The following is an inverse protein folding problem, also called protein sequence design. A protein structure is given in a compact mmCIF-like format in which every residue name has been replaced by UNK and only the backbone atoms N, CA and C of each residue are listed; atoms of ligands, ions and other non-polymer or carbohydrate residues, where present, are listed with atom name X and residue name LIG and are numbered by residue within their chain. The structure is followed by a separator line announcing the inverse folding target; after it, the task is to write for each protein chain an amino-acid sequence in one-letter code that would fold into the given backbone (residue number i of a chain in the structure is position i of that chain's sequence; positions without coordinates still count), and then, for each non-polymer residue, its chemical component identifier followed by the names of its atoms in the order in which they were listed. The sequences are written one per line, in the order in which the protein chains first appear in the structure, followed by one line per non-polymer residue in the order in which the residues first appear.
data_IF_539892088857
#
_entry.id   IF_539892088857
#
_cell.length_a   1.000
_cell.length_b   1.000
_cell.length_c   1.000
_cell.angle_alpha   90.00
_cell.angle_beta   90.00
_cell.angle_gamma   90.00
#
_symmetry.space_group_name_H-M   'P 1'
#
loop_
_entity.id
_entity.type
_entity.pdbx_description
1 polymer ?
#
# COMPACT_ATOMS: atom_id res chain seq x y z
N UNK A 1 35.42 19.12 -8.00
CA UNK A 1 34.43 17.73 -8.72
C UNK A 1 33.33 17.63 -8.46
N UNK A 2 32.42 17.50 -9.52
CA UNK A 2 30.87 17.55 -9.47
C UNK A 2 30.64 16.18 -9.47
N UNK A 3 29.46 15.52 -9.03
CA UNK A 3 29.37 14.22 -8.71
C UNK A 3 28.38 14.19 -9.83
N UNK A 4 28.29 13.46 -10.70
CA UNK A 4 27.29 13.37 -11.70
C UNK A 4 26.26 12.52 -10.70
N UNK A 5 24.86 12.97 -10.36
CA UNK A 5 23.58 11.95 -9.71
C UNK A 5 23.29 11.21 -11.21
N UNK A 6 23.34 9.76 -11.53
CA UNK A 6 23.00 9.16 -12.45
C UNK A 6 21.53 8.70 -11.74
N UNK A 7 20.32 9.75 -11.88
CA UNK A 7 19.18 8.97 -11.42
C UNK A 7 18.10 8.04 -12.20
N UNK A 8 18.40 6.94 -11.62
CA UNK A 8 17.47 5.75 -12.13
C UNK A 8 16.35 5.67 -11.77
N UNK A 9 15.76 6.23 -12.63
CA UNK A 9 13.77 6.22 -12.57
C UNK A 9 13.77 5.03 -13.06
N UNK A 10 13.25 4.05 -12.24
CA UNK A 10 12.75 2.69 -12.37
C UNK A 10 11.53 2.47 -13.34
N UNK A 11 11.14 2.84 -14.37
CA UNK A 11 10.05 2.43 -14.97
C UNK A 11 9.84 1.19 -15.26
N UNK A 12 8.89 0.17 -14.56
CA UNK A 12 8.65 -1.08 -14.80
C UNK A 12 7.23 -1.11 -15.08
N UNK A 13 7.69 -2.13 -16.38
CA UNK A 13 6.29 -2.23 -17.41
C UNK A 13 5.86 -3.98 -17.09
N UNK A 14 4.83 -4.00 -16.55
CA UNK A 14 4.17 -5.58 -16.66
C UNK A 14 2.96 -5.12 -17.07
N UNK A 15 2.36 -6.35 -18.35
CA UNK A 15 1.67 -6.60 -19.09
C UNK A 15 0.69 -7.83 -18.72
N UNK A 16 -0.74 -7.43 -17.89
CA UNK A 16 -1.66 -8.45 -18.66
C UNK A 16 -3.20 -7.92 -19.02
N UNK A 17 -3.41 -8.46 -20.39
CA UNK A 17 -4.64 -7.68 -20.64
C UNK A 17 -6.42 -8.68 -20.14
N UNK A 18 -7.09 -7.36 -19.33
CA UNK A 18 -8.64 -7.70 -19.85
C UNK A 18 -9.01 -6.13 -20.17
N UNK A 19 -10.24 -6.74 -20.50
CA UNK A 19 -11.52 -6.27 -21.63
C UNK A 19 -12.10 -4.65 -20.68
N UNK A 20 -12.67 -3.98 -21.78
CA UNK A 20 -12.80 -2.67 -21.77
C UNK A 20 -14.45 -2.33 -21.77
N UNK A 21 -14.94 -1.23 -20.59
CA UNK A 21 -16.28 -0.62 -20.73
C UNK A 21 -16.10 0.44 -19.83
N UNK A 22 -15.86 1.85 -20.44
CA UNK A 22 -16.43 3.48 -19.31
C UNK A 22 -16.68 4.00 -20.30
N UNK A 23 -17.75 4.84 -20.38
CA UNK A 23 -18.32 5.78 -20.89
C UNK A 23 -18.09 7.62 -20.33
N UNK A 24 -18.62 8.30 -20.38
CA UNK A 24 -18.16 9.49 -20.61
C UNK A 24 -19.27 10.37 -19.46
N UNK A 25 -18.98 11.39 -18.85
CA UNK A 25 -19.95 12.24 -18.22
C UNK A 25 -19.17 13.61 -17.04
N UNK A 26 -19.19 14.86 -17.75
CA UNK A 26 -18.72 16.19 -17.22
C UNK A 26 -19.75 16.81 -16.68
N UNK A 27 -19.69 17.59 -15.42
CA UNK A 27 -19.62 19.18 -15.30
C UNK A 27 -19.43 19.39 -13.24
N UNK A 28 -18.53 20.46 -13.26
CA UNK A 28 -18.52 21.34 -12.43
C UNK A 28 -17.91 20.81 -11.04
N UNK A 29 -16.42 21.83 -10.96
CA UNK A 29 -15.73 22.00 -10.34
C UNK A 29 -15.33 21.48 -8.87
N UNK A 30 -14.68 20.21 -8.46
CA UNK A 30 -13.52 19.84 -8.50
C UNK A 30 -12.42 19.42 -9.32
N UNK A 31 -11.28 19.71 -9.54
CA UNK A 31 -10.50 19.61 -9.97
C UNK A 31 -9.74 17.81 -10.25
N UNK A 32 -10.57 17.11 -9.96
CA UNK A 32 -10.39 15.61 -10.09
C UNK A 32 -11.38 14.79 -10.75
N UNK A 33 -10.71 13.78 -11.56
CA UNK A 33 -11.42 13.22 -12.41
C UNK A 33 -12.20 12.35 -11.46
N UNK A 34 -13.04 12.36 -11.22
CA UNK A 34 -13.88 11.06 -9.97
C UNK A 34 -14.06 11.36 -9.08
N UNK A 35 -14.25 10.69 -8.24
CA UNK A 35 -14.55 10.83 -6.55
C UNK A 35 -12.46 11.24 -5.88
N UNK A 36 -13.05 12.29 -5.57
CA UNK A 36 -12.22 13.30 -4.73
C UNK A 36 -11.27 12.41 -3.64
N UNK A 37 -10.14 11.96 -3.08
CA UNK A 37 -9.72 11.69 -1.37
C UNK A 37 -10.49 12.13 -0.69
N UNK A 38 -10.76 13.50 -0.54
CA UNK A 38 -11.52 13.85 0.47
C UNK A 38 -13.04 13.63 0.39
N UNK A 39 -13.69 13.43 -0.37
CA UNK A 39 -14.57 12.58 -0.67
C UNK A 39 -14.89 10.96 0.40
N UNK A 40 -13.64 10.12 -0.20
CA UNK A 40 -13.56 9.38 0.71
C UNK A 40 -13.14 9.23 2.12
N UNK A 41 -12.19 10.09 2.24
CA UNK A 41 -11.79 10.42 4.05
C UNK A 41 -12.97 10.78 4.68
N UNK A 42 -14.42 11.84 3.95
CA UNK A 42 -15.55 11.68 4.85
C UNK A 42 -16.39 10.53 4.40
N UNK A 43 -16.16 10.33 3.81
CA UNK A 43 -17.28 8.75 3.82
C UNK A 43 -16.73 7.51 4.92
N UNK A 44 -15.87 7.42 5.18
CA UNK A 44 -15.35 6.69 6.27
C UNK A 44 -15.90 7.39 7.46
N UNK A 45 -16.64 6.45 8.61
CA UNK A 45 -16.59 6.72 9.25
C UNK A 45 -15.61 7.64 10.24
N UNK A 46 -15.24 8.03 11.60
CA UNK A 46 -14.83 8.47 12.34
C UNK A 46 -14.12 7.22 13.35
N UNK A 47 -13.00 7.48 13.67
CA UNK A 47 -11.96 6.63 14.55
C UNK A 47 -13.54 6.65 15.93
N UNK A 48 -13.98 5.84 16.58
CA UNK A 48 -14.45 5.72 17.54
C UNK A 48 -13.63 5.64 18.52
N UNK A 49 -14.68 7.04 19.69
CA UNK A 49 -14.39 7.76 20.80
C UNK A 49 -14.17 6.98 21.72
N UNK A 50 -14.88 5.35 21.64
CA UNK A 50 -14.00 4.35 23.21
C UNK A 50 -14.04 3.36 22.16
N UNK A 51 -13.11 2.68 22.62
CA UNK A 51 -13.08 1.27 21.85
C UNK A 51 -13.13 -0.25 22.36
N UNK A 52 -13.87 0.65 24.25
CA UNK A 52 -14.23 -0.68 24.92
C UNK A 52 -14.73 -0.23 25.76
N UNK A 53 -15.99 -1.11 26.41
CA UNK A 53 -16.32 -1.89 25.59
C UNK A 53 -17.63 -1.67 24.53
N UNK A 54 -16.92 -1.44 23.26
CA UNK A 54 -18.19 -1.04 22.06
C UNK A 54 -19.31 -1.73 22.24
N UNK A 55 -20.36 -0.97 21.90
CA UNK A 55 -21.36 -1.21 21.99
C UNK A 55 -22.00 -2.07 20.76
N UNK A 56 -23.01 -2.94 20.77
CA UNK A 56 -23.40 -4.07 19.06
C UNK A 56 -23.81 -3.16 18.41
N UNK A 57 -24.58 -2.27 18.48
CA UNK A 57 -24.71 -1.30 17.70
C UNK A 57 -24.07 -0.22 17.23
N UNK A 58 -23.39 0.24 17.67
CA UNK A 58 -22.26 1.22 17.61
C UNK A 58 -21.22 0.54 16.91
N UNK A 59 -20.71 -1.05 16.92
CA UNK A 59 -19.90 -1.40 15.97
C UNK A 59 -20.22 -1.53 14.79
N UNK A 60 -21.62 -2.13 14.84
CA UNK A 60 -23.10 -2.95 13.64
C UNK A 60 -22.55 -1.44 12.88
N UNK A 61 -23.04 -0.05 13.39
CA UNK A 61 -23.49 0.99 12.61
C UNK A 61 -21.96 1.51 11.85
N UNK A 62 -20.52 1.50 13.11
CA UNK A 62 -19.58 1.38 12.36
C UNK A 62 -19.31 0.51 11.12
N UNK A 63 -19.48 -0.52 11.15
CA UNK A 63 -19.14 -1.73 10.15
C UNK A 63 -20.04 -1.58 8.87
N UNK A 64 -21.35 -1.08 8.88
CA UNK A 64 -22.06 -0.96 7.64
C UNK A 64 -21.79 0.58 6.93
N UNK A 65 -21.10 1.78 7.83
CA UNK A 65 -20.55 2.79 7.07
C UNK A 65 -19.19 2.49 6.62
N UNK A 66 -18.57 1.97 7.03
CA UNK A 66 -16.75 0.93 6.68
C UNK A 66 -16.67 0.28 5.32
N UNK A 67 -17.40 -0.53 5.39
CA UNK A 67 -17.42 -1.85 4.57
C UNK A 67 -17.88 -1.09 3.27
N UNK A 68 -19.00 -0.58 2.69
CA UNK A 68 -19.65 -0.08 1.21
C UNK A 68 -18.28 1.21 1.06
N UNK A 69 -18.34 2.23 2.15
CA UNK A 69 -17.09 3.11 1.85
C UNK A 69 -15.58 2.43 1.82
N UNK A 70 -15.19 1.85 2.32
CA UNK A 70 -13.66 0.78 1.45
C UNK A 70 -13.88 0.22 0.33
N UNK A 71 -14.61 -0.45 0.05
CA UNK A 71 -15.54 -1.17 -1.38
C UNK A 71 -15.82 -0.22 -2.45
N UNK A 72 -16.42 1.23 -2.26
CA UNK A 72 -15.90 1.84 -3.51
C UNK A 72 -15.01 2.56 -3.54
N UNK A 73 -13.76 2.83 -2.20
CA UNK A 73 -12.66 3.25 -2.85
C UNK A 73 -12.05 2.58 -3.21
N UNK A 74 -11.67 1.07 -2.73
CA UNK A 74 -11.11 -0.02 -3.46
C UNK A 74 -11.43 0.03 -5.35
N UNK A 75 -12.94 0.51 -5.57
CA UNK A 75 -13.57 0.21 -6.66
C UNK A 75 -13.10 1.43 -7.60
N UNK A 76 -12.98 2.42 -7.12
CA UNK A 76 -12.20 3.72 -8.17
C UNK A 76 -10.66 3.78 -7.82
N UNK A 77 -9.89 3.22 -7.31
CA UNK A 77 -8.12 3.29 -7.21
C UNK A 77 -8.17 2.48 -8.37
N UNK A 78 -9.02 1.03 -8.38
CA UNK A 78 -8.84 0.36 -9.29
C UNK A 78 -9.44 0.75 -10.62
N UNK A 79 -10.27 1.27 -10.86
CA UNK A 79 -10.74 2.16 -12.27
C UNK A 79 -9.90 3.00 -12.99
N UNK A 80 -9.09 3.61 -12.36
CA UNK A 80 -8.14 4.49 -11.84
C UNK A 80 -6.77 3.85 -12.68
N UNK A 81 -6.27 2.99 -11.75
CA UNK A 81 -4.88 2.04 -12.33
C UNK A 81 -5.57 1.25 -13.57
N UNK A 82 -6.40 0.71 -13.46
CA UNK A 82 -7.04 0.38 -15.03
C UNK A 82 -6.38 1.01 -16.27
N UNK A 83 -7.28 2.64 -15.91
CA UNK A 83 -7.09 3.61 -16.86
C UNK A 83 -5.94 4.34 -17.47
N UNK A 84 -5.36 4.08 -16.66
CA UNK A 84 -3.62 4.50 -16.52
C UNK A 84 -2.89 3.24 -17.12
N UNK A 85 -3.42 2.21 -16.79
CA UNK A 85 -2.12 0.97 -17.72
C UNK A 85 -2.85 1.37 -18.82
N UNK A 86 -3.95 1.03 -19.65
CA UNK A 86 -4.73 1.29 -20.69
C UNK A 86 -3.85 2.78 -21.66
N UNK A 87 -4.35 3.73 -20.54
CA UNK A 87 -3.16 4.42 -21.39
C UNK A 87 -1.68 4.24 -21.86
N UNK A 88 -1.35 3.73 -20.53
CA UNK A 88 0.35 3.46 -20.94
C UNK A 88 0.59 2.62 -21.87
N UNK A 89 -0.42 1.61 -22.13
CA UNK A 89 -0.22 0.34 -23.50
C UNK A 89 -0.47 1.59 -24.55
N UNK A 90 -1.59 2.38 -24.68
CA UNK A 90 -1.88 3.23 -25.88
C UNK A 90 -0.91 4.05 -26.61
N UNK A 91 -0.17 4.76 -25.10
CA UNK A 91 1.18 6.05 -25.21
C UNK A 91 2.68 4.94 -25.33
N UNK A 92 2.56 3.84 -25.13
CA UNK A 92 3.92 3.23 -25.15
C UNK A 92 4.65 2.98 -25.78
N UNK A 93 3.94 3.67 -27.28
CA UNK A 93 5.42 3.26 -28.44
C UNK A 93 5.34 4.38 -28.75
N UNK A 94 5.01 5.78 -28.78
CA UNK A 94 5.06 7.04 -29.07
C UNK A 94 5.88 7.69 -27.82
N UNK A 95 5.65 7.54 -26.66
CA UNK A 95 6.49 7.63 -25.35
C UNK A 95 8.01 7.14 -25.06
N UNK A 96 8.16 6.09 -26.04
CA UNK A 96 8.92 4.98 -26.59
C UNK A 96 9.79 5.94 -27.88
N UNK A 97 9.26 6.60 -28.65
CA UNK A 97 9.58 7.20 -30.16
C UNK A 97 10.38 8.05 -29.45
N UNK A 98 9.87 8.76 -28.95
CA UNK A 98 10.03 10.24 -27.93
C UNK A 98 10.76 10.10 -26.93
N UNK A 99 11.46 9.14 -26.49
CA UNK A 99 12.04 9.00 -25.39
C UNK A 99 13.73 8.58 -26.47
N UNK A 100 13.15 8.26 -27.06
CA UNK A 100 14.66 7.24 -28.14
C UNK A 100 14.69 8.77 -29.13
N UNK A 101 14.11 9.25 -29.76
CA UNK A 101 14.55 10.71 -30.49
C UNK A 101 14.62 11.81 -29.83
N UNK A 102 15.88 11.55 -28.31
CA UNK A 102 16.74 12.49 -28.02
C UNK A 102 18.15 11.79 -28.64
N UNK A 103 19.23 13.04 -29.16
CA UNK A 103 19.74 12.90 -30.14
C UNK A 103 20.43 11.71 -30.29
N UNK A 104 20.95 11.18 -31.50
CA UNK A 104 21.17 9.70 -31.16
C UNK A 104 21.02 8.49 -31.61
N UNK A 105 19.59 8.54 -32.20
CA UNK A 105 18.71 7.32 -32.47
C UNK A 105 18.01 7.39 -33.77
N UNK A 106 18.10 6.32 -34.84
CA UNK A 106 17.26 6.12 -35.93
C UNK A 106 17.04 4.69 -35.75
N UNK A 107 15.08 4.28 -35.29
CA UNK A 107 15.21 3.20 -34.43
C UNK A 107 14.01 2.78 -34.89
N UNK A 108 13.64 1.53 -35.09
CA UNK A 108 12.01 1.14 -35.33
C UNK A 108 11.41 0.54 -33.93
N UNK A 109 10.45 0.55 -34.74
CA UNK A 109 9.03 0.60 -33.92
C UNK A 109 8.49 -0.67 -33.33
N UNK A 110 8.10 -0.64 -31.90
CA UNK A 110 7.88 -1.53 -31.14
C UNK A 110 6.76 -2.90 -31.31
N UNK A 111 6.22 -2.50 -32.33
CA UNK A 111 6.22 -3.66 -33.10
C UNK A 111 6.84 -4.84 -33.83
N UNK A 112 7.99 -4.29 -34.30
CA UNK A 112 9.47 -5.10 -34.88
C UNK A 112 10.01 -5.09 -33.68
N UNK A 113 9.66 -4.60 -32.49
CA UNK A 113 10.57 -5.18 -31.53
C UNK A 113 9.94 -6.13 -30.51
N UNK A 114 8.87 -6.46 -30.24
CA UNK A 114 8.10 -7.61 -30.42
C UNK A 114 8.41 -8.57 -31.08
N UNK A 115 7.94 -8.42 -32.51
CA UNK A 115 8.71 -9.88 -33.50
C UNK A 115 10.39 -10.63 -32.98
N UNK A 116 11.05 -9.22 -32.99
CA UNK A 116 12.52 -10.02 -32.37
C UNK A 116 12.44 -10.48 -31.04
N UNK A 117 13.07 -12.16 -31.50
CA UNK A 117 13.79 -12.37 -30.33
C UNK A 117 14.29 -12.24 -29.23
N UNK A 118 14.59 -12.38 -28.06
CA UNK A 118 15.26 -12.20 -26.73
C UNK A 118 16.81 -11.52 -27.37
N UNK A 119 17.25 -12.19 -28.54
CA UNK A 119 18.65 -12.53 -29.10
C UNK A 119 18.99 -10.98 -29.33
N UNK A 120 18.01 -10.92 -30.31
CA UNK A 120 17.72 -9.46 -31.29
C UNK A 120 17.20 -8.08 -30.61
N UNK A 121 16.65 -8.29 -29.53
CA UNK A 121 16.46 -7.00 -28.68
C UNK A 121 17.69 -6.70 -28.03
N UNK A 122 18.60 -8.00 -27.55
CA UNK A 122 19.83 -7.88 -26.76
C UNK A 122 20.47 -7.06 -27.60
N UNK A 123 20.66 -7.78 -28.38
CA UNK A 123 21.62 -6.96 -30.12
C UNK A 123 21.53 -5.59 -30.30
N UNK A 124 20.24 -5.34 -30.49
CA UNK A 124 19.47 -3.89 -30.63
C UNK A 124 19.99 -3.32 -29.66
N UNK A 125 20.02 -3.20 -28.37
CA UNK A 125 19.93 -2.25 -26.92
C UNK A 125 21.92 -3.19 -27.08
N UNK A 126 22.67 -3.40 -27.27
CA UNK A 126 24.03 -3.42 -27.17
C UNK A 126 24.50 -2.45 -28.22
N UNK A 127 23.70 -2.34 -29.56
CA UNK A 127 24.04 -1.54 -30.44
C UNK A 127 23.77 -0.15 -30.41
N UNK A 128 22.77 -0.28 -29.52
CA UNK A 128 22.19 1.47 -29.34
C UNK A 128 23.03 1.94 -28.57
N UNK A 129 23.82 1.06 -26.64
CA UNK A 129 24.43 1.52 -26.54
C UNK A 129 25.63 1.51 -26.97
N UNK A 130 26.27 0.81 -28.06
CA UNK A 130 27.24 1.33 -28.84
C UNK A 130 27.32 2.58 -29.50
N UNK A 131 26.36 2.57 -29.73
CA UNK A 131 25.73 3.69 -30.89
C UNK A 131 25.66 5.09 -30.39
N UNK A 132 25.12 5.18 -29.25
CA UNK A 132 25.00 6.24 -28.15
C UNK A 132 26.15 6.68 -27.57
N UNK A 133 26.39 5.44 -26.89
CA UNK A 133 27.99 6.05 -25.66
C UNK A 133 28.99 5.50 -26.18
N UNK A 134 29.28 4.60 -27.43
CA UNK A 134 30.20 4.42 -27.53
C UNK A 134 31.10 2.91 -26.37
N UNK A 135 29.81 2.50 -26.44
CA UNK A 135 30.30 1.45 -25.40
C UNK A 135 29.57 -0.09 -25.91
N UNK A 136 30.46 -0.72 -25.57
CA UNK A 136 30.56 -2.09 -26.27
C UNK A 136 30.04 -2.56 -24.95
N UNK A 137 28.95 -4.14 -24.99
CA UNK A 137 28.39 -4.56 -23.67
C UNK A 137 29.36 -5.64 -23.05
N UNK A 138 30.85 -5.40 -23.40
CA UNK A 138 31.95 -6.38 -23.35
C UNK A 138 32.48 -4.92 -22.25
N UNK A 139 32.49 -3.65 -22.76
CA UNK A 139 32.85 -2.40 -21.67
C UNK A 139 31.57 -2.32 -20.45
N UNK A 140 30.46 -2.52 -20.77
CA UNK A 140 29.51 -2.70 -19.52
C UNK A 140 29.64 -4.08 -18.19
N UNK A 141 30.15 -5.24 -19.19
CA UNK A 141 30.35 -5.91 -18.11
C UNK A 141 31.67 -6.26 -17.41
N UNK A 142 32.55 -5.34 -18.00
CA UNK A 142 34.51 -5.15 -17.73
C UNK A 142 33.92 -4.04 -16.33
N UNK A 143 33.08 -2.65 -16.91
CA UNK A 143 32.69 -2.10 -15.55
C UNK A 143 31.65 -2.93 -14.22
N UNK A 144 30.73 -3.36 -14.54
CA UNK A 144 30.03 -4.50 -13.79
C UNK A 144 30.82 -5.18 -12.41
N UNK A 145 31.81 -6.01 -13.54
CA UNK A 145 33.16 -6.54 -13.01
C UNK A 145 34.05 -5.42 -12.26
N UNK A 146 34.56 -4.51 -12.83
CA UNK A 146 35.07 -3.38 -11.83
C UNK A 146 34.45 -2.67 -10.95
N UNK A 147 33.29 -2.21 -10.62
CA UNK A 147 32.32 -2.07 -9.62
C UNK A 147 31.99 -3.21 -9.00
N UNK A 148 32.15 -4.59 -8.71
CA UNK A 148 32.00 -5.44 -8.21
C UNK A 148 33.45 -5.49 -7.21
N UNK A 149 34.55 -5.29 -8.08
CA UNK A 149 35.64 -5.51 -7.41
C UNK A 149 36.41 -3.72 -7.21
N UNK A 150 35.51 -2.83 -6.62
CA UNK A 150 35.59 -1.47 -6.29
C UNK A 150 36.89 -0.67 -7.27
N UNK A 151 36.74 -1.08 -8.08
CA UNK A 151 38.44 -0.33 -8.80
C UNK A 151 37.48 0.93 -9.95
N UNK A 152 37.67 2.07 -9.09
CA UNK A 152 37.07 3.41 -8.71
C UNK A 152 37.25 4.20 -10.70
N UNK A 153 38.74 3.96 -11.23
CA UNK A 153 39.43 4.71 -12.29
C UNK A 153 38.75 4.32 -13.37
N UNK A 154 37.99 2.93 -13.75
CA UNK A 154 37.70 2.37 -14.82
C UNK A 154 36.29 2.90 -15.03
N UNK A 155 35.78 3.41 -13.36
CA UNK A 155 34.21 3.77 -13.54
C UNK A 155 34.32 5.32 -13.98
N UNK A 156 35.19 5.85 -13.65
CA UNK A 156 35.77 7.62 -14.58
C UNK A 156 36.02 7.69 -16.07
N UNK A 157 36.83 6.96 -16.47
CA UNK A 157 36.67 6.35 -17.94
C UNK A 157 35.41 6.27 -18.81
N UNK A 158 34.99 5.30 -17.95
CA UNK A 158 33.55 5.22 -19.01
C UNK A 158 32.93 6.36 -18.86
N UNK A 159 32.52 7.03 -17.56
CA UNK A 159 31.80 7.87 -17.49
C UNK A 159 32.75 9.27 -18.54
N UNK A 160 33.72 9.37 -18.80
CA UNK A 160 34.16 10.69 -19.73
C UNK A 160 34.10 10.06 -21.04
N UNK A 161 34.43 8.88 -21.82
CA UNK A 161 34.12 8.78 -23.31
C UNK A 161 32.21 9.01 -23.46
N UNK A 162 31.28 8.54 -22.07
CA UNK A 162 29.68 8.93 -22.54
C UNK A 162 29.77 10.67 -22.73
N UNK A 163 30.42 11.33 -21.79
CA UNK A 163 30.16 12.34 -22.12
C UNK A 163 31.12 12.79 -23.41
N UNK A 164 32.01 12.45 -23.76
CA UNK A 164 32.26 13.17 -24.74
C UNK A 164 31.78 12.75 -25.95
N UNK A 165 31.21 12.39 -26.39
CA UNK A 165 30.12 11.61 -27.31
C UNK A 165 28.49 12.52 -27.47
N UNK A 166 28.25 12.82 -25.91
CA UNK A 166 27.16 13.65 -25.68
C UNK A 166 27.83 15.07 -26.31
N UNK A 167 28.83 15.81 -26.10
CA UNK A 167 29.29 16.86 -26.12
C UNK A 167 29.74 16.90 -28.16
N UNK A 168 29.94 15.66 -28.46
CA UNK A 168 29.79 15.87 -30.30
C UNK A 168 28.40 15.91 -30.88
N UNK A 169 27.56 15.21 -30.27
CA UNK A 169 26.13 15.37 -30.63
C UNK A 169 25.44 16.63 -30.48
N UNK A 170 25.94 17.44 -28.82
CA UNK A 170 25.31 18.83 -28.98
C UNK A 170 26.18 19.75 -29.88
N UNK A 171 27.24 19.82 -30.44
CA UNK A 171 27.91 20.29 -31.21
C UNK A 171 26.91 20.34 -32.56
N UNK A 172 26.71 19.88 -33.02
CA UNK A 172 25.75 19.78 -34.30
C UNK A 172 24.59 20.12 -34.13
N UNK A 173 23.81 20.56 -33.06
CA UNK A 173 22.69 21.36 -32.75
C UNK A 173 23.18 22.67 -32.95
N UNK A 174 21.72 23.52 -33.68
CA UNK A 174 21.78 25.06 -33.20
C UNK A 174 22.07 25.31 -31.96
N UNK A 175 22.42 26.66 -31.82
CA UNK A 175 22.63 27.71 -30.63
C UNK A 175 21.61 27.25 -29.99
N UNK A 176 20.12 27.80 -30.22
CA UNK A 176 18.96 27.82 -29.82
C UNK A 176 18.57 26.39 -29.32
N UNK A 177 18.64 25.40 -30.07
CA UNK A 177 18.74 23.79 -29.96
C UNK A 177 19.27 23.66 -28.74
N UNK A 178 20.59 23.76 -28.58
CA UNK A 178 21.12 23.69 -27.34
C UNK A 178 21.10 24.50 -26.05
N UNK A 179 20.30 25.64 -25.96
CA UNK A 179 19.97 26.45 -25.07
C UNK A 179 18.58 25.67 -24.47
N UNK A 180 17.77 25.31 -25.83
CA UNK A 180 16.29 25.00 -25.43
C UNK A 180 16.63 23.33 -24.57
N UNK A 181 17.96 22.68 -24.75
CA UNK A 181 17.12 21.48 -24.07
C UNK A 181 18.24 21.91 -23.07
N UNK A 182 19.17 22.21 -22.46
CA UNK A 182 19.53 22.62 -21.04
C UNK A 182 18.65 23.11 -20.49
N UNK A 183 17.84 23.95 -20.80
CA UNK A 183 16.82 24.88 -20.10
C UNK A 183 15.57 23.50 -19.36
N UNK A 184 15.72 22.10 -20.89
CA UNK A 184 14.96 21.20 -20.27
C UNK A 184 15.11 20.48 -19.18
N UNK A 185 16.49 19.92 -19.50
CA UNK A 185 17.17 19.27 -18.61
C UNK A 185 16.97 20.09 -17.34
N UNK A 186 17.53 21.09 -16.91
CA UNK A 186 17.28 22.02 -15.57
C UNK A 186 16.06 22.02 -15.60
N UNK A 187 15.06 21.94 -16.16
CA UNK A 187 13.58 21.78 -15.60
C UNK A 187 13.18 20.43 -14.99
N UNK A 188 13.54 19.63 -15.81
CA UNK A 188 13.49 17.76 -15.64
C UNK A 188 14.23 17.46 -13.83
N UNK A 189 15.54 18.60 -14.09
CA UNK A 189 15.96 17.99 -13.07
C UNK A 189 15.63 18.92 -11.96
N UNK A 190 14.25 19.85 -11.97
CA UNK A 190 13.91 20.45 -10.85
C UNK A 190 12.64 19.57 -10.36
N UNK A 191 11.82 19.44 -11.04
CA UNK A 191 11.14 18.14 -11.43
C UNK A 191 11.43 16.97 -10.66
N UNK A 192 11.95 16.53 -10.86
CA UNK A 192 12.79 15.49 -10.24
C UNK A 192 13.20 15.16 -8.55
N UNK A 193 13.89 16.97 -8.30
CA UNK A 193 14.61 17.01 -7.20
C UNK A 193 12.70 17.20 -6.20
N UNK A 194 12.33 17.95 -6.69
CA UNK A 194 10.68 18.37 -6.06
C UNK A 194 9.80 16.99 -5.23
N UNK A 195 9.94 16.29 -6.70
CA UNK A 195 9.28 14.77 -6.55
C UNK A 195 10.55 13.88 -5.59
N UNK A 196 11.52 13.60 -5.11
CA UNK A 196 12.04 13.06 -4.64
C UNK A 196 11.88 13.96 -3.29
N UNK A 197 11.82 14.76 -2.85
CA UNK A 197 11.98 15.65 -1.98
C UNK A 197 10.37 15.75 -0.80
N UNK A 198 9.12 15.53 -2.09
CA UNK A 198 8.01 15.50 -1.80
C UNK A 198 7.13 14.42 -1.13
N UNK A 199 7.58 13.22 -2.41
CA UNK A 199 7.38 11.81 -2.27
C UNK A 199 7.47 11.23 -0.52
N UNK A 200 8.43 11.13 -0.13
CA UNK A 200 9.08 10.84 1.12
C UNK A 200 8.63 11.89 2.31
N UNK A 201 9.12 12.38 2.21
CA UNK A 201 7.96 13.94 3.30
C UNK A 201 6.23 13.45 3.34
N UNK A 202 5.66 13.32 2.26
CA UNK A 202 4.54 12.87 2.37
C UNK A 202 3.94 11.65 2.75
N UNK A 203 4.89 10.47 2.70
CA UNK A 203 4.93 9.32 3.03
C UNK A 203 5.39 9.18 4.71
N UNK A 204 6.28 9.82 5.42
CA UNK A 204 6.55 10.15 6.69
C UNK A 204 5.87 10.62 7.29
N UNK A 205 5.36 11.79 6.76
CA UNK A 205 4.34 12.85 7.53
C UNK A 205 2.86 11.68 7.76
N UNK A 206 2.62 11.21 6.51
CA UNK A 206 0.80 10.40 6.76
C UNK A 206 0.89 9.06 7.37
N UNK A 207 1.84 8.29 6.57
CA UNK A 207 1.91 7.18 6.89
C UNK A 207 2.81 6.35 7.58
N UNK A 208 4.08 7.10 7.28
CA UNK A 208 5.30 6.47 8.07
C UNK A 208 4.93 6.88 10.05
N UNK A 209 4.61 7.84 10.11
CA UNK A 209 4.68 8.25 11.65
C UNK A 209 3.53 7.11 11.75
N UNK A 210 2.57 6.95 11.64
CA UNK A 210 1.38 5.96 11.88
C UNK A 210 1.89 3.96 11.83
N UNK A 211 2.62 3.99 11.03
CA UNK A 211 3.40 2.66 10.45
C UNK A 211 4.28 2.37 12.12
N UNK A 212 5.06 3.70 12.39
CA UNK A 212 6.21 3.05 13.16
C UNK A 212 5.12 3.30 14.44
N UNK A 213 4.34 3.54 15.23
CA UNK A 213 3.37 4.11 16.31
C UNK A 213 2.43 2.23 16.54
N UNK A 214 2.53 2.25 15.02
CA UNK A 214 1.62 0.75 14.79
C UNK A 214 2.34 -0.48 15.36
N UNK A 215 4.10 -0.36 15.40
CA UNK A 215 4.99 -1.30 15.24
C UNK A 215 4.95 -1.27 16.91
N UNK A 216 5.13 0.27 17.16
CA UNK A 216 5.49 0.13 18.63
C UNK A 216 4.26 -0.05 19.84
N UNK A 217 3.24 -0.58 19.28
CA UNK A 217 1.91 -0.91 19.72
C UNK A 217 2.33 -1.98 19.82
N UNK A 218 2.76 -2.87 18.31
CA UNK A 218 2.76 -4.63 18.65
C UNK A 218 3.67 -4.66 19.31
N UNK A 219 5.05 -4.32 19.56
CA UNK A 219 6.01 -4.01 20.63
C UNK A 219 5.79 -4.24 21.90
N UNK A 220 4.67 -3.86 22.28
CA UNK A 220 4.68 -3.22 23.85
C UNK A 220 4.60 -4.79 24.67
N UNK A 221 5.49 -4.53 25.76
CA UNK A 221 5.41 -6.12 26.27
C UNK A 221 4.70 -5.87 27.04
N UNK A 222 4.31 -5.29 27.78
CA UNK A 222 3.13 -5.00 28.83
C UNK A 222 1.78 -6.00 28.44
N UNK A 223 1.22 -5.21 26.78
CA UNK A 223 0.01 -5.54 26.59
C UNK A 223 0.35 -7.21 25.82
N UNK A 224 1.84 -7.79 25.52
CA UNK A 224 2.27 -8.77 25.16
C UNK A 224 1.91 -10.06 26.20
N UNK A 225 2.29 -9.37 27.92
CA UNK A 225 1.95 -9.78 29.08
C UNK A 225 0.97 -10.20 29.20
N UNK A 226 -0.16 -9.38 29.18
CA UNK A 226 -1.49 -9.37 29.10
C UNK A 226 -2.49 -10.50 27.96
N UNK A 227 -1.79 -10.07 26.73
CA UNK A 227 -2.50 -11.49 25.97
C UNK A 227 -1.69 -12.73 26.18
N UNK A 228 -0.86 -12.44 26.91
CA UNK A 228 -0.47 -14.40 27.22
C UNK A 228 -1.51 -14.90 28.32
N UNK A 229 -1.64 -13.65 29.91
CA UNK A 229 -2.66 -13.83 30.47
C UNK A 229 -3.73 -14.43 30.07
N UNK A 230 -4.59 -13.81 28.72
CA UNK A 230 -6.05 -14.02 28.43
C UNK A 230 -5.67 -15.34 27.77
N UNK A 231 -4.50 -15.94 27.33
CA UNK A 231 -4.57 -17.18 26.37
C UNK A 231 -4.41 -18.23 27.55
N UNK A 232 -3.76 -17.76 28.49
CA UNK A 232 -3.48 -19.12 29.82
C UNK A 232 -5.01 -18.98 29.92
N UNK A 233 -5.75 -18.58 30.62
CA UNK A 233 -7.20 -18.30 30.95
C UNK A 233 -8.02 -19.13 30.00
N UNK A 234 -7.66 -18.47 28.60
CA UNK A 234 -8.80 -19.40 27.48
C UNK A 234 -8.50 -21.22 27.49
N UNK A 235 -7.02 -21.42 27.48
CA UNK A 235 -6.47 -22.59 27.29
C UNK A 235 -7.06 -23.44 28.60
N UNK A 236 -7.28 -22.89 30.22
CA UNK A 236 -7.48 -23.39 31.38
C UNK A 236 -8.67 -23.93 31.18
N UNK A 237 -9.81 -22.95 30.71
CA UNK A 237 -11.30 -23.32 30.23
C UNK A 237 -11.44 -24.05 29.01
N UNK A 238 -10.89 -24.26 27.96
CA UNK A 238 -10.67 -25.00 27.03
C UNK A 238 -10.69 -26.60 27.84
N UNK A 239 -9.26 -26.82 29.07
CA UNK A 239 -8.80 -27.94 28.93
C UNK A 239 -10.47 -28.69 30.34
N UNK A 240 -11.06 -27.96 30.89
CA UNK A 240 -12.38 -27.93 31.82
C UNK A 240 -13.18 -28.19 30.81
N UNK A 241 -13.37 -28.28 29.56
CA UNK A 241 -14.40 -28.28 28.74
C UNK A 241 -14.26 -29.61 27.83
N UNK A 242 -13.28 -30.33 27.88
CA UNK A 242 -12.61 -31.47 27.22
C UNK A 242 -12.59 -31.05 25.68
N UNK A 243 -12.65 -29.48 25.01
CA UNK A 243 -12.49 -29.22 24.45
C UNK A 243 -11.50 -28.14 23.15
N UNK A 244 -11.22 -28.48 22.26
CA UNK A 244 -9.75 -27.78 22.07
C UNK A 244 -9.84 -26.20 21.71
N UNK A 245 -9.79 -25.78 22.77
CA UNK A 245 -9.97 -23.87 22.30
C UNK A 245 -8.74 -23.67 20.88
N UNK A 246 -9.85 -23.16 19.78
CA UNK A 246 -8.90 -22.84 18.72
C UNK A 246 -8.62 -21.13 19.23
N UNK A 247 -7.16 -20.67 19.42
CA UNK A 247 -6.89 -19.32 19.76
C UNK A 247 -7.53 -18.49 18.86
N UNK A 248 -8.15 -17.32 19.22
CA UNK A 248 -8.46 -16.23 17.47
C UNK A 248 -7.29 -15.66 17.16
N UNK A 249 -7.22 -15.68 16.31
CA UNK A 249 -6.23 -15.11 15.33
C UNK A 249 -6.22 -13.76 15.73
N UNK A 250 -5.37 -13.36 15.92
CA UNK A 250 -5.34 -11.71 16.68
C UNK A 250 -5.44 -10.95 15.22
N UNK A 251 -5.50 -9.01 15.52
CA UNK A 251 -5.25 -8.65 14.31
C UNK A 251 -3.57 -8.39 14.23
N UNK A 252 -2.94 -9.17 13.24
CA UNK A 252 -1.13 -8.99 13.18
C UNK A 252 -0.90 -7.54 12.44
N UNK A 253 -0.65 -6.70 12.92
CA UNK A 253 -0.13 -5.13 12.68
C UNK A 253 1.21 -5.86 11.52
N UNK A 254 1.82 -6.78 12.10
CA UNK A 254 3.22 -6.98 11.33
C UNK A 254 2.73 -7.15 10.00
N UNK A 255 1.63 -8.13 9.53
CA UNK A 255 1.44 -8.25 8.12
C UNK A 255 0.73 -6.91 7.57
N UNK A 256 0.02 -6.62 8.66
CA UNK A 256 -0.76 -5.26 7.91
C UNK A 256 0.44 -4.23 8.04
N UNK A 257 1.33 -3.94 8.36
CA UNK A 257 2.60 -2.66 8.58
C UNK A 257 3.97 -3.49 6.98
N UNK A 258 3.98 -5.35 7.11
CA UNK A 258 4.79 -5.35 5.82
C UNK A 258 3.84 -5.01 4.60
N UNK A 259 2.83 -4.93 4.74
CA UNK A 259 2.26 -4.52 3.34
C UNK A 259 1.95 -3.28 2.96
N UNK A 260 1.85 -2.19 4.18
CA UNK A 260 2.33 -0.55 4.06
C UNK A 260 3.67 -0.45 3.78
N UNK A 261 4.77 -1.59 4.32
CA UNK A 261 5.79 -1.00 3.84
C UNK A 261 6.13 -1.77 2.55
N UNK A 262 6.06 -2.67 2.29
CA UNK A 262 6.15 -2.79 0.90
C UNK A 262 5.59 -1.87 0.05
N UNK A 263 4.36 -2.21 -0.02
CA UNK A 263 3.56 -0.53 -0.70
C UNK A 263 4.06 0.27 -0.46
N UNK A 264 5.30 0.98 0.50
CA UNK A 264 6.34 2.08 0.32
C UNK A 264 7.43 1.99 0.15
N UNK A 265 7.87 0.76 -0.19
CA UNK A 265 9.57 0.44 -0.73
C UNK A 265 9.36 0.42 -2.40
N UNK A 266 8.08 -0.10 -3.18
CA UNK A 266 7.67 -0.04 -4.17
C UNK A 266 7.56 1.58 -4.45
N UNK A 267 9.39 1.88 -4.73
CA UNK A 267 9.43 3.10 -5.80
C UNK A 267 8.21 2.96 -6.89
N UNK A 268 7.26 3.86 -6.91
CA UNK A 268 6.60 3.76 -8.18
C UNK A 268 6.22 2.89 -8.81
N UNK A 269 5.50 1.33 -8.15
CA UNK A 269 5.50 0.30 -9.11
C UNK A 269 3.74 -0.30 -8.62
N UNK A 270 3.18 0.22 -9.18
CA UNK A 270 1.72 -0.22 -8.92
C UNK A 270 1.24 -1.55 -9.16
N UNK A 271 1.49 -2.43 -8.96
CA UNK A 271 0.94 -3.95 -8.96
C UNK A 271 0.77 -5.17 -8.15
N UNK A 272 0.18 -4.41 -6.61
CA UNK A 272 -0.15 -5.45 -6.30
C UNK A 272 -1.10 -4.74 -4.66
N UNK A 273 -2.36 -4.73 -5.08
CA UNK A 273 -3.72 -4.39 -4.50
C UNK A 273 -5.06 -4.85 -4.42
N UNK A 274 -5.11 -6.05 -5.22
CA UNK A 274 -5.58 -7.33 -5.00
C UNK A 274 -6.09 -8.01 -3.85
N UNK A 275 -4.97 -8.32 -2.97
CA UNK A 275 -4.98 -9.50 -1.92
C UNK A 275 -4.89 -9.06 -0.51
N UNK A 276 -5.07 -7.81 -0.58
CA UNK A 276 -6.01 -7.31 1.11
C UNK A 276 -7.34 -7.25 1.50
N UNK A 277 -8.32 -7.81 0.55
CA UNK A 277 -9.62 -8.02 1.22
C UNK A 277 -10.12 -9.37 1.70
N UNK A 278 -9.17 -10.52 1.95
CA UNK A 278 -9.37 -12.01 2.74
C UNK A 278 -8.83 -12.01 4.29
N UNK A 279 -8.79 -10.75 4.74
CA UNK A 279 -8.01 -11.19 6.15
C UNK A 279 -9.43 -11.00 7.02
N UNK A 280 -10.84 -10.55 6.62
CA UNK A 280 -12.20 -10.19 7.49
C UNK A 280 -12.77 -11.47 6.78
N UNK A 281 -12.47 -12.46 5.96
CA UNK A 281 -13.35 -13.47 5.94
C UNK A 281 -13.13 -14.75 6.36
N UNK A 282 -12.15 -14.65 7.24
CA UNK A 282 -11.26 -16.07 7.60
C UNK A 282 -11.46 -15.81 9.15
N UNK A 283 -12.46 -15.07 9.56
CA UNK A 283 -12.72 -15.03 11.19
C UNK A 283 -13.63 -16.00 11.36
N UNK A 284 -15.27 -16.40 10.18
CA UNK A 284 -16.45 -16.58 10.71
C UNK A 284 -16.21 -18.24 10.58
N UNK A 285 -15.12 -18.89 10.09
CA UNK A 285 -15.47 -20.45 10.15
C UNK A 285 -15.10 -21.37 11.33
N UNK A 286 -15.76 -21.50 11.79
CA UNK A 286 -16.00 -22.80 13.39
C UNK A 286 -16.13 -23.87 12.70
N UNK A 287 -14.95 -24.84 12.47
CA UNK A 287 -15.77 -26.23 12.86
C UNK A 287 -16.18 -26.53 14.16
N UNK A 288 -17.39 -27.35 13.85
CA UNK A 288 -18.12 -28.08 14.50
C UNK A 288 -17.21 -29.12 14.81
N UNK A 289 -16.74 -29.71 16.08
CA UNK A 289 -15.42 -30.41 16.67
C UNK A 289 -16.36 -31.14 17.47
N UNK A 290 -16.04 -33.06 16.95
CA UNK A 290 -16.39 -33.79 18.11
C UNK A 290 -15.87 -34.00 19.21
N UNK A 291 -16.44 -34.02 20.47
CA UNK A 291 -15.82 -34.02 21.64
C UNK A 291 -14.57 -35.17 21.99
N UNK A 292 -13.73 -34.75 22.27
CA UNK A 292 -12.93 -35.32 23.55
C UNK A 292 -13.29 -35.77 24.22
N UNK A 293 -13.16 -37.25 24.39
CA UNK A 293 -13.48 -37.89 26.36
C UNK A 293 -12.60 -37.94 27.60
N UNK A 294 -12.20 -36.66 27.74
CA UNK A 294 -11.75 -36.11 28.95
C UNK A 294 -11.63 -35.20 29.30
N UNK A 295 -13.01 -34.58 29.28
CA UNK A 295 -13.74 -33.44 30.39
C UNK A 295 -13.12 -33.71 32.14
N UNK A 296 -12.98 -33.14 32.33
CA UNK A 296 -12.34 -32.61 33.69
C UNK A 296 -13.52 -32.32 34.33
N UNK A 297 -13.90 -32.96 35.73
CA UNK A 297 -14.79 -32.78 36.72
C UNK A 297 -15.28 -31.64 37.22
N UNK A 298 -14.89 -30.47 36.44
CA UNK A 298 -14.55 -29.55 37.29
C UNK A 298 -16.23 -29.09 37.42
N UNK A 299 -17.03 -28.59 38.46
CA UNK A 299 -17.95 -27.79 38.67
C UNK A 299 -18.84 -26.68 38.08
N UNK A 300 -19.55 -26.65 37.52
CA UNK A 300 -20.36 -25.29 36.74
C UNK A 300 -19.89 -23.73 36.95
N UNK A 301 -20.04 -23.59 38.63
CA UNK A 301 -19.45 -22.62 38.87
C UNK A 301 -17.53 -21.84 38.87
N UNK A 302 -16.94 -23.33 38.46
CA UNK A 302 -15.62 -22.93 38.64
C UNK A 302 -15.61 -22.46 36.91
N UNK A 303 -15.98 -23.27 36.16
CA UNK A 303 -16.21 -22.68 35.01
C UNK A 303 -17.04 -21.37 34.04
N UNK A 304 -18.02 -21.02 35.00
CA UNK A 304 -18.13 -19.31 35.16
C UNK A 304 -17.35 -18.30 35.46
N UNK A 305 -16.83 -18.99 36.44
CA UNK A 305 -15.81 -18.01 37.29
C UNK A 305 -14.60 -17.96 36.30
N UNK A 306 -14.45 -18.86 35.76
CA UNK A 306 -13.11 -18.91 34.94
C UNK A 306 -13.52 -18.16 33.48
N UNK A 307 -14.45 -18.08 33.20
CA UNK A 307 -15.07 -17.52 31.72
C UNK A 307 -15.37 -15.80 32.22
N UNK A 308 -15.28 -15.38 33.49
CA UNK A 308 -15.18 -14.40 34.16
C UNK A 308 -14.45 -13.85 34.32
N UNK A 309 -13.05 -14.60 34.64
CA UNK A 309 -11.87 -14.20 34.51
C UNK A 309 -11.21 -13.69 33.27
N UNK A 310 -11.72 -14.57 32.53
CA UNK A 310 -11.35 -13.68 30.92
C UNK A 310 -11.75 -13.26 30.72
N UNK A 311 -12.89 -12.89 30.59
CA UNK A 311 -14.02 -11.49 30.41
C UNK A 311 -13.38 -9.66 30.96
N UNK A 312 -13.16 -10.40 32.05
CA UNK A 312 -11.98 -9.03 33.11
C UNK A 312 -10.79 -8.97 32.50
N UNK A 313 -9.90 -9.94 31.97
CA UNK A 313 -8.73 -9.68 31.34
C UNK A 313 -8.91 -9.23 30.23
N UNK A 314 -9.46 -9.64 29.11
CA UNK A 314 -9.71 -8.82 28.35
C UNK A 314 -10.27 -7.42 28.05
N UNK A 315 -11.35 -6.95 28.88
CA UNK A 315 -11.50 -5.58 29.49
C UNK A 315 -10.68 -4.84 29.68
N UNK A 316 -9.62 -5.11 30.36
CA UNK A 316 -8.32 -4.89 30.77
C UNK A 316 -7.59 -4.58 29.67
N UNK A 317 -7.21 -5.83 28.82
CA UNK A 317 -6.30 -5.58 27.87
C UNK A 317 -6.68 -4.43 26.48
N UNK A 318 -8.66 -4.24 26.24
CA UNK A 318 -9.33 -4.04 25.30
C UNK A 318 -8.66 -2.43 26.08
N UNK A 319 -8.84 -1.78 27.23
CA UNK A 319 -8.75 -0.01 28.03
C UNK A 319 -7.65 -0.26 27.95
N UNK A 320 -6.45 -0.88 27.93
CA UNK A 320 -5.07 -0.29 27.76
C UNK A 320 -4.83 -0.27 25.79
N UNK A 321 -5.31 -1.30 25.12
CA UNK A 321 -4.84 -1.03 24.02
C UNK A 321 -5.90 -0.29 23.02
N UNK A 322 -6.97 -0.21 22.80
CA UNK A 322 -7.58 0.66 22.24
C UNK A 322 -7.46 1.96 22.06
N UNK A 323 -7.26 2.76 23.37
CA UNK A 323 -7.28 4.27 23.48
C UNK A 323 -5.69 4.11 22.26
N UNK A 324 -4.71 3.63 22.83
CA UNK A 324 -3.24 4.03 21.81
C UNK A 324 -3.89 3.68 20.40
N UNK A 325 -4.57 2.91 19.91
CA UNK A 325 -4.94 2.58 18.43
C UNK A 325 -5.60 3.36 17.97
N UNK A 326 -7.03 4.18 18.51
CA UNK A 326 -7.82 5.43 18.46
C UNK A 326 -7.23 6.42 18.23
N UNK A 327 -5.75 6.89 18.89
CA UNK A 327 -5.30 8.02 19.16
C UNK A 327 -3.84 8.34 17.81
N UNK A 328 -3.46 6.54 17.56
CA UNK A 328 -2.80 7.19 16.13
C UNK A 328 -3.96 7.22 14.85
N UNK A 329 -5.26 6.16 15.33
CA UNK A 329 -6.23 6.71 13.86
C UNK A 329 -6.78 7.80 13.92
N UNK A 330 -6.83 8.78 14.54
CA UNK A 330 -7.02 10.31 14.78
C UNK A 330 -6.24 11.00 14.14
N UNK A 331 -4.73 11.19 14.43
CA UNK A 331 -3.93 11.33 14.49
C UNK A 331 -3.42 10.88 12.58
N UNK A 332 -3.42 9.86 12.63
CA UNK A 332 -3.09 9.58 11.05
C UNK A 332 -4.53 10.32 10.20
N UNK A 333 -5.69 10.04 10.32
CA UNK A 333 -7.11 11.13 9.88
C UNK A 333 -6.33 12.22 9.55
N UNK A 334 -5.98 13.28 10.64
CA UNK A 334 -5.95 14.42 10.21
C UNK A 334 -4.54 14.84 9.66
N UNK A 335 -3.27 13.95 10.14
CA UNK A 335 -2.63 14.40 8.77
C UNK A 335 -2.66 14.01 7.36
N UNK A 336 -4.13 13.18 6.91
CA UNK A 336 -4.57 13.04 5.74
C UNK A 336 -5.25 14.28 5.07
N UNK A 337 -6.31 14.62 6.06
CA UNK A 337 -6.80 15.77 5.69
C UNK A 337 -5.74 17.20 5.08
N UNK A 338 -5.15 17.04 5.93
CA UNK A 338 -4.07 18.20 5.97
C UNK A 338 -2.89 18.53 4.31
N UNK A 339 -2.93 17.13 4.06
CA UNK A 339 -2.07 16.78 3.07
C UNK A 339 -2.81 16.42 2.00
N UNK A 340 -4.07 16.45 1.39
CA UNK A 340 -4.25 16.82 0.33
C UNK A 340 -3.71 17.51 -0.91
N UNK A 341 -3.81 18.51 -1.00
CA UNK A 341 -2.67 19.54 -1.24
C UNK A 341 -1.35 19.01 -2.06
N UNK A 342 -1.01 18.48 -1.26
CA UNK A 342 0.28 18.17 -1.20
C UNK A 342 0.63 16.63 -1.93
N UNK A 343 -0.42 15.68 -1.68
CA UNK A 343 -0.94 14.48 -3.10
C UNK A 343 -1.48 14.83 -4.29
N UNK A 344 -2.31 16.03 -4.33
CA UNK A 344 -2.11 16.40 -5.53
C UNK A 344 -0.81 16.94 -6.43
N UNK A 345 -0.14 18.05 -5.68
CA UNK A 345 1.27 18.28 -6.29
C UNK A 345 1.86 17.10 -6.76
N UNK A 346 2.29 16.29 -5.67
CA UNK A 346 2.76 15.13 -6.34
C UNK A 346 2.47 14.92 -7.28
N UNK A 347 1.22 14.53 -7.75
CA UNK A 347 0.45 13.88 -8.91
C UNK A 347 0.97 14.85 -9.94
N UNK A 348 0.80 15.78 -9.98
CA UNK A 348 1.25 17.41 -10.71
C UNK A 348 3.08 16.82 -11.45
N UNK A 349 3.66 16.77 -10.18
CA UNK A 349 5.01 17.24 -10.66
C UNK A 349 5.31 15.44 -11.39
N UNK A 350 4.54 14.57 -10.67
CA UNK A 350 4.83 13.41 -11.61
C UNK A 350 4.30 13.20 -13.23
N UNK A 351 3.39 13.59 -13.38
CA UNK A 351 3.10 14.11 -14.60
C UNK A 351 3.61 15.04 -15.66
N UNK A 352 4.42 15.98 -15.08
CA UNK A 352 4.96 16.78 -15.51
C UNK A 352 6.47 16.22 -16.19
N UNK A 353 7.12 16.07 -15.08
CA UNK A 353 8.09 14.76 -15.23
C UNK A 353 8.52 14.46 -16.05
N UNK A 354 7.38 13.17 -16.55
CA UNK A 354 7.01 12.17 -17.81
C UNK A 354 6.66 12.53 -18.87
N UNK A 355 6.11 14.22 -18.87
CA UNK A 355 5.71 14.84 -20.12
C UNK A 355 7.14 15.21 -20.78
N UNK A 356 7.88 15.84 -19.73
CA UNK A 356 9.06 16.28 -19.92
C UNK A 356 10.39 15.46 -20.34
N UNK A 357 10.26 14.50 -19.66
CA UNK A 357 10.72 13.10 -20.15
C UNK A 357 10.73 12.55 -21.40
N UNK A 358 9.26 12.25 -21.92
CA UNK A 358 8.72 11.29 -22.90
C UNK A 358 7.35 12.35 -23.44
N UNK A 359 7.67 13.33 -23.72
CA UNK A 359 6.69 14.62 -24.35
C UNK A 359 5.00 13.69 -24.50
N UNK A 360 4.96 13.23 -23.32
CA UNK A 360 3.80 12.65 -23.19
C UNK A 360 3.40 13.19 -21.65
N UNK A 361 2.46 13.90 -21.36
CA UNK A 361 1.62 13.71 -19.96
C UNK A 361 1.19 12.65 -19.55
N UNK A 362 0.78 12.69 -18.65
CA UNK A 362 -0.05 11.56 -17.89
C UNK A 362 -1.85 11.16 -17.62
N UNK A 363 -2.27 10.64 -17.87
CA UNK A 363 -3.71 10.65 -17.83
C UNK A 363 -3.99 11.44 -16.80
N UNK A 364 -5.25 12.34 -17.14
CA UNK A 364 -5.84 12.69 -16.24
C UNK A 364 -6.62 11.65 -15.00
N UNK A 365 -6.38 10.11 -15.07
CA UNK A 365 -6.85 9.50 -14.03
C UNK A 365 -5.88 9.22 -13.12
N UNK A 366 -4.55 9.81 -13.31
CA UNK A 366 -3.75 9.71 -12.36
C UNK A 366 -3.75 10.98 -10.84
N UNK A 367 -4.28 11.67 -11.37
CA UNK A 367 -4.75 13.26 -10.64
C UNK A 367 -5.38 12.78 -9.32
N UNK A 368 -4.95 12.63 -8.25
CA UNK A 368 -5.64 12.38 -6.98
C UNK A 368 -4.91 10.29 -6.79
N UNK A 369 -4.29 10.01 -7.42
CA UNK A 369 -4.20 8.27 -7.15
C UNK A 369 -3.41 8.16 -6.02
N UNK A 370 -2.30 9.23 -5.87
CA UNK A 370 -1.11 9.17 -4.55
C UNK A 370 -2.07 9.39 -2.84
N UNK A 371 -3.43 10.19 -3.27
CA UNK A 371 -3.99 10.86 -2.20
C UNK A 371 -4.97 9.40 -1.73
N UNK A 372 -5.74 8.84 -2.74
CA UNK A 372 -6.74 7.97 -2.69
C UNK A 372 -5.92 6.14 -1.74
N UNK A 373 -4.77 6.51 -2.94
CA UNK A 373 -3.56 5.08 -2.09
C UNK A 373 -3.27 5.63 -0.51
N UNK A 374 -2.91 6.82 -0.38
CA UNK A 374 -2.93 7.23 1.04
C UNK A 374 -3.83 6.38 2.09
N UNK A 375 -5.46 6.82 1.56
CA UNK A 375 -6.58 6.84 2.18
C UNK A 375 -7.01 5.46 2.72
N UNK A 376 -6.49 4.67 1.52
CA UNK A 376 -6.39 3.10 1.57
C UNK A 376 -5.90 2.25 2.47
N UNK A 377 -4.97 2.59 2.71
CA UNK A 377 -3.76 2.34 3.94
C UNK A 377 -4.24 2.67 5.18
N UNK A 378 -5.00 4.27 4.92
CA UNK A 378 -5.46 4.43 6.42
C UNK A 378 -6.98 3.21 6.53
N UNK A 379 -7.77 3.15 5.64
CA UNK A 379 -8.90 2.61 5.58
C UNK A 379 -8.27 0.63 6.41
N UNK A 380 -7.28 0.78 5.39
CA UNK A 380 -6.98 -0.95 6.30
C UNK A 380 -6.60 -1.23 7.80
N UNK A 381 -6.34 -0.12 8.38
CA UNK A 381 -5.95 0.19 9.75
C UNK A 381 -7.34 0.40 10.70
N UNK A 382 -8.01 1.26 9.69
CA UNK A 382 -9.18 1.46 9.98
C UNK A 382 -10.70 1.06 10.67
N UNK A 383 -10.43 -0.50 9.74
CA UNK A 383 -11.54 -1.50 9.78
C UNK A 383 -11.14 -2.20 11.51
N UNK A 384 -9.59 -2.25 11.65
CA UNK A 384 -9.24 -3.16 12.89
C UNK A 384 -9.65 -1.59 14.42
N UNK A 385 -10.47 -0.82 14.06
CA UNK A 385 -11.27 -0.17 14.83
C UNK A 385 -11.30 -0.21 16.71
N UNK A 386 -12.33 -2.00 16.39
CA UNK A 386 -12.55 -2.49 17.41
C UNK A 386 -12.00 -4.29 17.47
N UNK A 387 -10.70 -4.10 16.96
CA UNK A 387 -9.71 -4.94 17.38
C UNK A 387 -9.60 -5.81 18.40
N UNK A 388 -9.79 -4.56 19.20
CA UNK A 388 -9.18 -5.17 20.55
C UNK A 388 -10.89 -5.97 21.42
N UNK A 389 -12.08 -5.11 21.12
CA UNK A 389 -13.16 -5.31 21.70
C UNK A 389 -13.44 -6.90 21.93
N UNK A 390 -13.90 -6.65 23.83
CA UNK A 390 -13.67 -8.03 24.16
C UNK A 390 -15.42 -8.62 23.60
N UNK A 391 -16.16 -8.30 22.87
CA UNK A 391 -17.82 -8.78 23.12
C UNK A 391 -18.45 -8.75 24.23
N UNK A 392 -19.45 -8.92 23.76
CA UNK A 392 -20.72 -9.04 25.38
C UNK A 392 -20.21 -10.16 26.01
N UNK A 393 -20.27 -10.22 27.49
CA UNK A 393 -20.15 -11.20 28.55
C UNK A 393 -20.94 -12.32 28.21
N UNK A 394 -20.81 -13.37 27.70
CA UNK A 394 -21.62 -14.76 27.49
C UNK A 394 -21.50 -15.28 28.47
N UNK A 395 -20.22 -15.19 29.75
CA UNK A 395 -19.89 -16.04 30.53
C UNK A 395 -20.79 -16.65 31.35
N UNK A 396 -22.28 -16.13 31.66
CA UNK A 396 -23.22 -16.72 32.37
C UNK A 396 -24.77 -17.36 31.71
N UNK A 397 -24.34 -17.73 30.49
CA UNK A 397 -25.15 -18.48 29.40
C UNK A 397 -24.81 -19.44 28.94
N UNK A 398 -23.53 -19.94 29.08
CA UNK A 398 -22.66 -20.97 28.21
C UNK A 398 -22.74 -21.83 29.12
N UNK A 399 -22.65 -22.39 30.48
CA UNK A 399 -22.39 -23.39 30.98
C UNK A 399 -23.32 -23.81 32.19
N UNK A 400 -23.62 -22.86 32.64
CA UNK A 400 -24.82 -23.56 33.91
C UNK A 400 -26.17 -23.69 33.56
N UNK A 401 -26.78 -23.61 32.29
CA UNK A 401 -28.19 -24.10 31.32
C UNK A 401 -29.05 -23.92 32.40
N UNK A 402 -29.12 -22.34 32.51
CA UNK A 402 -30.41 -21.96 33.56
C UNK A 402 -31.87 -23.02 32.89
N UNK A 403 -31.97 -23.39 34.06
CA UNK A 403 -33.46 -23.85 34.15
C UNK A 403 -34.33 -22.10 33.90
N UNK A 404 -34.77 -22.65 32.78
CA UNK A 404 -35.43 -22.03 32.16
C UNK A 404 -36.68 -21.55 33.52
N UNK A 405 -36.85 -20.86 34.18
CA UNK A 405 -37.85 -20.98 35.69
C UNK A 405 -39.03 -21.29 34.17
N UNK A 406 -39.91 -22.33 34.66
CA UNK A 406 -40.90 -23.26 33.67
C UNK A 406 -41.79 -22.26 33.34
N UNK A 407 -42.03 -22.20 31.89
CA UNK A 407 -43.52 -21.57 31.17
C UNK A 407 -44.34 -22.48 31.83
N UNK A 408 -44.87 -22.45 32.81
CA UNK A 408 -45.90 -23.00 33.24
C UNK A 408 -46.88 -22.99 32.25
N UNK A 409 -46.68 -24.34 32.15
CA UNK A 409 -48.31 -24.54 30.82
C UNK A 409 -50.09 -24.14 31.85
N UNK A 410 -50.17 -22.93 31.51
CA UNK A 410 -51.32 -22.96 31.76
C UNK A 410 -52.02 -23.84 30.79
N UNK A 411 -52.35 -25.34 31.89
CA UNK A 411 -53.83 -26.14 30.63
C UNK A 411 -54.67 -25.41 31.00
N UNK A 412 -55.54 -25.24 29.98
CA UNK A 412 -57.57 -24.82 29.85
C UNK A 412 -57.83 -26.25 30.37
#
# INVERSE_FOLDING_TARGET
MKKILVVTVSLIWAATSYGSDLGDGAAGQSSWVGKSPDYFLSMLPAPPGNGCPGKDDEIKSFTEKFLPARKELSAEIGKRQRALKKWNEQNSRKMMENAVDMPGFDGKSQAEMKKMSKAERKKMAEKMMQDKFGVSMDDLKAQKKANKEKKTMANVDFAKTMAGELQANDLMKSKGEREADKQKIADVGKLAKAQNELAPQLYRAATGKAVTKLEELDKDQFAKNMREMIYNEQDALAAMLGQPYKRPKDVDYSKIIDVLKSQGKLEIGYESVSDSTNLAEELDALPQTTPHETADKSSCQEKEDQCSRIHVAKMSYCNYMAPKLQKILTEWRSTLLTSQSRYLELDRIVSELQQAQTGIGLPDAMRGLSGLDAIQRYAAVLGSAYGYNPGEDHCKDLFCGGEQPGAGSQSN
#
